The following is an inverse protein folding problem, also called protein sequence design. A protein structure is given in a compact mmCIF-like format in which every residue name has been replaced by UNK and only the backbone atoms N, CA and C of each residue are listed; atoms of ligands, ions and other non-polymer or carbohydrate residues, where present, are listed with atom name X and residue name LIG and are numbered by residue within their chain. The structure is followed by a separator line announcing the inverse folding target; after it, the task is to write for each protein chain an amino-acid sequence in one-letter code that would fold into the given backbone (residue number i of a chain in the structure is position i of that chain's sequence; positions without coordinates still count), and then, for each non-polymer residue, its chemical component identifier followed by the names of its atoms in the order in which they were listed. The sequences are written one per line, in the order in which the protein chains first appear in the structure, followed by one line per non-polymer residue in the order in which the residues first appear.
data_IF_919632458171
#
_entry.id   IF_919632458171
#
_cell.length_a   1.000
_cell.length_b   1.000
_cell.length_c   1.000
_cell.angle_alpha   90.00
_cell.angle_beta   90.00
_cell.angle_gamma   90.00
#
_symmetry.space_group_name_H-M   'P 1'
#
loop_
_entity.id
_entity.type
_entity.pdbx_description
1 polymer ?
#
# COMPACT_ATOMS: atom_id res chain seq x y z
N UNK A 1 -71.57 -29.13 -7.61
CA UNK A 1 -71.02 -27.81 -7.84
C UNK A 1 -69.10 -28.89 -7.68
N UNK A 2 -68.72 -28.91 -9.41
CA UNK A 2 -67.39 -29.78 -8.97
C UNK A 2 -66.40 -28.24 -9.23
N UNK A 3 -64.96 -28.13 -8.30
CA UNK A 3 -64.40 -27.10 -8.12
C UNK A 3 -62.99 -27.76 -9.02
N UNK A 4 -63.57 -26.87 -10.17
CA UNK A 4 -61.56 -27.04 -11.51
C UNK A 4 -60.65 -26.36 -10.54
N UNK A 5 -59.82 -27.56 -10.08
CA UNK A 5 -58.05 -26.59 -9.95
C UNK A 5 -57.60 -25.96 -10.99
N UNK A 6 -57.49 -24.74 -10.72
CA UNK A 6 -57.03 -24.29 -11.91
C UNK A 6 -55.32 -24.45 -12.10
N UNK A 7 -54.02 -24.23 -13.23
CA UNK A 7 -52.95 -25.04 -13.37
C UNK A 7 -52.18 -24.02 -12.68
N UNK A 8 -50.94 -25.06 -11.74
CA UNK A 8 -49.97 -23.62 -11.39
C UNK A 8 -48.99 -23.50 -12.12
N UNK A 9 -48.92 -22.50 -12.77
CA UNK A 9 -47.93 -21.50 -13.52
C UNK A 9 -46.54 -21.87 -13.12
N UNK A 10 -45.85 -22.75 -13.92
CA UNK A 10 -44.22 -23.10 -13.99
C UNK A 10 -43.48 -21.92 -14.18
N UNK A 11 -43.19 -21.23 -12.82
CA UNK A 11 -42.33 -20.23 -13.75
C UNK A 11 -40.89 -20.70 -14.57
N UNK A 12 -40.68 -19.82 -15.72
CA UNK A 12 -39.31 -20.56 -16.27
C UNK A 12 -38.06 -20.52 -15.37
N UNK A 13 -37.10 -21.32 -15.56
CA UNK A 13 -35.76 -21.54 -14.97
C UNK A 13 -35.36 -20.27 -15.87
N UNK A 14 -34.45 -19.57 -15.65
CA UNK A 14 -33.99 -18.30 -16.50
C UNK A 14 -32.84 -19.50 -16.88
N UNK A 15 -32.13 -19.59 -18.30
CA UNK A 15 -31.47 -20.30 -18.99
C UNK A 15 -30.15 -19.35 -18.58
N UNK A 16 -29.13 -19.55 -17.66
CA UNK A 16 -28.06 -18.92 -16.96
C UNK A 16 -26.75 -18.95 -18.52
N UNK A 17 -26.70 -17.68 -19.18
CA UNK A 17 -25.65 -17.84 -20.22
C UNK A 17 -24.63 -18.50 -20.11
N UNK A 18 -24.29 -19.29 -21.15
CA UNK A 18 -22.44 -19.95 -20.92
C UNK A 18 -21.48 -18.97 -20.80
N UNK A 19 -21.15 -18.61 -19.91
CA UNK A 19 -19.72 -17.80 -19.89
C UNK A 19 -18.52 -18.38 -20.58
N UNK A 20 -18.35 -19.55 -20.48
CA UNK A 20 -17.06 -20.15 -21.15
C UNK A 20 -16.60 -19.65 -22.68
N UNK A 21 -17.23 -19.04 -23.57
CA UNK A 21 -16.74 -18.69 -24.71
C UNK A 21 -16.20 -17.78 -24.73
N UNK A 22 -17.17 -16.66 -23.61
CA UNK A 22 -16.19 -15.15 -23.61
C UNK A 22 -15.49 -14.84 -22.91
N UNK A 23 -14.77 -15.87 -21.78
CA UNK A 23 -13.66 -16.62 -21.14
C UNK A 23 -12.55 -16.55 -22.29
N UNK A 24 -13.29 -17.46 -23.05
CA UNK A 24 -12.08 -18.25 -24.04
C UNK A 24 -11.56 -16.92 -25.21
N UNK A 25 -12.89 -15.99 -25.49
CA UNK A 25 -12.42 -15.72 -26.53
C UNK A 25 -11.39 -14.02 -25.91
N UNK A 26 -12.01 -13.90 -24.55
CA UNK A 26 -11.34 -12.60 -23.71
C UNK A 26 -9.80 -13.55 -23.81
N UNK A 27 -9.39 -14.53 -22.87
CA UNK A 27 -8.27 -15.16 -22.79
C UNK A 27 -6.92 -15.12 -24.45
N UNK A 28 -7.66 -15.43 -25.41
CA UNK A 28 -7.20 -15.32 -26.81
C UNK A 28 -6.65 -14.28 -27.37
N UNK A 29 -7.24 -13.06 -27.41
CA UNK A 29 -7.11 -11.74 -27.41
C UNK A 29 -6.19 -11.31 -26.47
N UNK A 30 -6.39 -11.85 -25.16
CA UNK A 30 -4.99 -11.43 -24.46
C UNK A 30 -3.97 -11.79 -24.67
N UNK A 31 -3.72 -12.69 -25.09
CA UNK A 31 -2.85 -13.82 -25.42
C UNK A 31 -1.74 -13.12 -27.22
N UNK A 32 -2.40 -12.71 -27.63
CA UNK A 32 -2.39 -12.26 -28.80
C UNK A 32 -1.86 -10.77 -28.47
N UNK A 33 -2.54 -10.02 -27.79
CA UNK A 33 -1.76 -8.66 -27.64
C UNK A 33 -0.37 -8.60 -26.87
N UNK A 34 -0.03 -9.67 -25.77
CA UNK A 34 0.72 -9.96 -25.22
C UNK A 34 1.79 -10.07 -26.47
N UNK A 35 1.74 -11.09 -27.28
CA UNK A 35 3.16 -11.75 -28.27
C UNK A 35 2.94 -10.37 -29.22
N UNK A 36 1.60 -9.27 -29.78
CA UNK A 36 2.11 -8.39 -30.31
C UNK A 36 2.83 -7.25 -29.56
N UNK A 37 2.83 -7.03 -28.02
CA UNK A 37 3.61 -6.37 -27.04
C UNK A 37 4.84 -6.85 -27.20
N UNK A 38 5.75 -7.96 -26.99
CA UNK A 38 6.39 -8.58 -26.74
C UNK A 38 7.39 -8.71 -28.03
N UNK A 39 6.42 -8.14 -29.29
CA UNK A 39 7.46 -8.29 -30.40
C UNK A 39 7.81 -6.88 -30.76
N UNK A 40 6.88 -5.76 -30.07
CA UNK A 40 7.40 -4.53 -29.95
C UNK A 40 8.24 -4.47 -29.05
N UNK A 41 8.44 -4.71 -28.18
CA UNK A 41 9.78 -4.86 -27.10
C UNK A 41 10.58 -5.30 -27.46
N UNK A 42 10.85 -6.20 -28.27
CA UNK A 42 11.76 -6.68 -29.19
C UNK A 42 12.82 -6.04 -30.05
N UNK A 43 11.69 -5.13 -31.46
CA UNK A 43 12.09 -4.95 -32.70
C UNK A 43 12.53 -3.22 -32.31
N UNK A 44 12.26 -2.07 -30.92
CA UNK A 44 12.40 -1.29 -30.29
C UNK A 44 13.72 -1.04 -29.57
N UNK A 45 14.31 -0.32 -29.79
CA UNK A 45 16.09 -0.37 -29.79
C UNK A 45 15.85 0.42 -28.41
N UNK A 46 14.77 0.72 -27.29
CA UNK A 46 14.60 1.29 -26.01
C UNK A 46 14.03 0.76 -25.05
N UNK A 47 14.81 0.86 -24.16
CA UNK A 47 14.29 -0.22 -22.71
C UNK A 47 12.84 0.42 -22.33
N UNK A 48 11.80 0.39 -22.96
CA UNK A 48 10.07 0.66 -22.98
C UNK A 48 9.65 0.37 -21.48
N UNK A 49 10.22 -0.75 -20.58
CA UNK A 49 10.24 -1.01 -19.48
C UNK A 49 11.38 -1.51 -18.38
N UNK A 50 11.05 -0.33 -17.30
CA UNK A 50 12.21 -0.89 -16.58
C UNK A 50 12.05 -1.76 -15.79
N UNK A 51 13.65 -2.57 -15.80
CA UNK A 51 13.84 -4.02 -14.42
C UNK A 51 13.46 -3.49 -12.79
N UNK A 52 13.70 -2.18 -13.10
CA UNK A 52 12.91 -1.68 -11.68
C UNK A 52 11.30 -1.78 -11.27
N UNK A 53 10.76 -2.05 -12.28
CA UNK A 53 9.11 -1.76 -12.17
C UNK A 53 8.91 -3.59 -11.76
N UNK A 54 9.93 -4.15 -12.19
CA UNK A 54 9.54 -6.05 -11.89
C UNK A 54 10.13 -6.09 -10.46
N UNK A 55 10.62 -5.28 -9.71
CA UNK A 55 11.20 -5.08 -8.36
C UNK A 55 10.14 -4.94 -7.61
N UNK A 56 9.48 -3.93 -8.26
CA UNK A 56 8.07 -3.23 -7.27
C UNK A 56 6.86 -4.10 -7.20
N UNK A 57 6.46 -4.81 -8.51
CA UNK A 57 5.43 -5.90 -9.09
C UNK A 57 5.76 -6.74 -7.41
N UNK A 58 7.29 -7.51 -7.42
CA UNK A 58 7.50 -8.32 -6.68
C UNK A 58 7.31 -8.08 -5.46
N UNK A 59 7.75 -6.74 -4.89
CA UNK A 59 7.51 -6.59 -3.40
C UNK A 59 5.75 -6.05 -3.29
N UNK A 60 4.92 -5.77 -4.15
CA UNK A 60 3.74 -6.12 -3.96
C UNK A 60 3.13 -7.48 -3.72
N UNK A 61 3.56 -8.23 -4.51
CA UNK A 61 3.16 -9.69 -4.37
C UNK A 61 3.52 -10.71 -3.61
N UNK A 62 4.90 -10.37 -2.73
CA UNK A 62 5.34 -10.66 -1.84
C UNK A 62 4.45 -10.25 -0.60
N UNK A 63 4.17 -8.78 -0.30
CA UNK A 63 3.28 -8.50 0.71
C UNK A 63 1.78 -9.17 0.53
N UNK A 64 1.43 -9.63 -0.66
CA UNK A 64 0.01 -9.84 -0.65
C UNK A 64 0.06 -11.00 -0.35
N UNK A 65 1.00 -11.84 -0.83
CA UNK A 65 1.52 -13.67 -0.60
C UNK A 65 1.31 -13.02 1.37
N UNK A 66 2.20 -12.46 1.87
CA UNK A 66 1.79 -12.68 3.49
C UNK A 66 0.49 -12.22 3.96
N UNK A 67 0.09 -11.37 3.21
CA UNK A 67 -1.63 -11.14 3.75
C UNK A 67 -2.31 -12.20 3.52
N UNK A 68 -2.21 -13.04 2.74
CA UNK A 68 -3.39 -13.33 2.36
C UNK A 68 -3.15 -15.05 2.60
N UNK A 69 -1.76 -15.47 3.03
CA UNK A 69 -1.25 -17.24 3.33
C UNK A 69 -1.37 -17.45 1.95
N UNK A 70 -1.84 -17.58 1.08
CA UNK A 70 -2.62 -18.75 0.25
C UNK A 70 -1.79 -17.97 -1.58
N UNK A 71 -1.56 -18.79 -1.96
CA UNK A 71 -0.93 -18.66 -3.28
C UNK A 71 -2.13 -18.46 -4.35
N UNK A 72 -3.16 -19.51 -4.31
CA UNK A 72 -3.85 -19.07 -5.43
C UNK A 72 -5.01 -17.55 -5.12
N UNK A 73 -5.18 -17.02 -3.95
CA UNK A 73 -5.49 -16.19 -4.27
C UNK A 73 -4.42 -14.69 -4.99
N UNK A 74 -3.03 -14.94 -4.57
CA UNK A 74 -2.43 -13.66 -5.31
C UNK A 74 -2.32 -14.00 -6.68
N UNK A 75 -2.58 -15.70 -7.49
CA UNK A 75 -2.49 -15.47 -8.56
C UNK A 75 -3.99 -14.70 -9.17
N UNK A 76 -5.20 -15.31 -8.70
CA UNK A 76 -6.14 -14.86 -9.04
C UNK A 76 -6.31 -13.69 -9.26
N UNK A 77 -5.86 -12.66 -8.06
CA UNK A 77 -5.54 -11.03 -8.08
C UNK A 77 -5.05 -11.09 -9.71
N UNK A 78 -3.67 -11.60 -9.37
CA UNK A 78 -2.72 -11.72 -10.41
C UNK A 78 -3.55 -11.36 -11.73
N UNK A 79 -4.14 -12.12 -12.13
CA UNK A 79 -4.65 -12.28 -13.46
C UNK A 79 -5.81 -11.63 -14.06
N UNK A 80 -6.88 -11.42 -13.00
CA UNK A 80 -7.56 -10.40 -12.76
C UNK A 80 -6.67 -8.69 -13.50
N UNK A 81 -5.90 -8.42 -12.38
CA UNK A 81 -4.86 -7.33 -12.93
C UNK A 81 -4.20 -7.34 -14.20
N UNK A 82 -3.65 -8.19 -14.45
CA UNK A 82 -3.74 -8.52 -15.77
C UNK A 82 -4.72 -8.14 -16.32
N UNK A 83 -5.62 -8.72 -16.76
CA UNK A 83 -6.79 -8.66 -17.65
C UNK A 83 -7.10 -7.31 -17.75
N UNK A 84 -7.47 -6.30 -16.66
CA UNK A 84 -7.52 -5.37 -16.62
C UNK A 84 -6.82 -4.11 -16.89
N UNK A 85 -5.38 -4.40 -16.68
CA UNK A 85 -4.01 -3.61 -17.17
C UNK A 85 -4.22 -3.19 -18.14
N UNK A 86 -4.71 -3.72 -19.53
CA UNK A 86 -5.00 -3.51 -20.83
C UNK A 86 -6.01 -2.27 -21.13
N UNK A 87 -6.71 -2.13 -20.38
CA UNK A 87 -6.87 -0.73 -20.37
C UNK A 87 -6.07 0.34 -20.65
N UNK A 88 -5.04 0.09 -20.04
CA UNK A 88 -3.88 0.79 -20.22
C UNK A 88 -3.75 1.35 -22.03
N UNK A 89 -4.66 0.21 -23.18
CA UNK A 89 -4.02 0.49 -24.26
C UNK A 89 -5.11 1.23 -24.81
N UNK A 90 -5.88 1.85 -23.96
CA UNK A 90 -7.45 2.15 -24.52
C UNK A 90 -7.10 4.07 -25.03
N UNK A 91 -7.23 4.33 -26.35
CA UNK A 91 -6.52 6.04 -26.83
C UNK A 91 -7.21 6.38 -25.86
N UNK A 92 -6.09 7.72 -25.34
CA UNK A 92 -6.29 9.22 -24.42
C UNK A 92 -7.20 9.57 -25.12
N UNK A 93 -8.53 10.67 -24.22
CA UNK A 93 -9.14 11.88 -24.93
C UNK A 93 -8.25 12.66 -25.23
N UNK A 94 -6.96 13.52 -25.48
CA UNK A 94 -6.51 13.94 -25.81
C UNK A 94 -5.07 13.42 -26.61
N UNK A 95 -5.12 12.35 -27.14
CA UNK A 95 -4.27 11.43 -27.90
C UNK A 95 -4.81 11.83 -29.40
N UNK A 96 -4.29 12.38 -30.02
CA UNK A 96 -4.30 12.87 -31.83
C UNK A 96 -3.64 11.92 -32.12
N UNK A 97 -2.69 11.29 -32.35
CA UNK A 97 -1.84 10.22 -32.77
C UNK A 97 -1.54 9.08 -31.73
N UNK A 98 -2.19 7.79 -31.81
CA UNK A 98 -1.44 7.15 -30.93
C UNK A 98 -0.50 6.26 -31.00
N UNK A 99 0.26 6.88 -29.46
CA UNK A 99 1.64 6.21 -29.22
C UNK A 99 1.45 4.67 -28.48
N UNK A 100 1.77 3.84 -29.03
CA UNK A 100 1.67 2.50 -28.73
C UNK A 100 2.88 2.34 -27.66
N UNK A 101 3.88 3.10 -27.70
CA UNK A 101 5.64 2.48 -27.14
C UNK A 101 5.24 3.02 -25.65
N UNK A 102 4.62 4.22 -25.59
CA UNK A 102 3.99 5.21 -24.29
C UNK A 102 2.77 4.09 -23.22
N UNK A 103 1.74 3.97 -24.15
CA UNK A 103 0.83 2.51 -23.61
C UNK A 103 1.52 0.83 -22.88
N UNK A 104 2.62 1.02 -23.81
CA UNK A 104 3.46 -0.07 -23.03
C UNK A 104 4.38 0.45 -21.63
N UNK A 105 5.14 1.52 -21.80
CA UNK A 105 6.06 1.93 -20.82
C UNK A 105 4.58 2.06 -19.96
N UNK A 106 3.43 2.41 -19.80
CA UNK A 106 2.48 2.65 -18.64
C UNK A 106 1.80 1.24 -18.38
N UNK A 107 1.65 0.34 -19.24
CA UNK A 107 0.46 -0.75 -18.86
C UNK A 107 1.45 -1.45 -17.57
N UNK A 108 2.70 -1.98 -16.70
CA UNK A 108 2.91 -2.00 -15.64
C UNK A 108 2.43 -1.52 -14.60
N UNK A 109 2.54 -0.54 -14.85
CA UNK A 109 1.94 0.89 -13.71
C UNK A 109 0.13 0.19 -13.57
N UNK A 110 -0.53 0.49 -14.54
CA UNK A 110 -1.66 -0.18 -14.61
C UNK A 110 -1.96 -1.66 -13.77
N UNK A 111 -0.78 -2.77 -14.03
CA UNK A 111 -1.44 -3.51 -13.81
C UNK A 111 -0.61 -3.53 -12.38
N UNK A 112 -0.49 -2.35 -11.44
CA UNK A 112 0.11 -2.88 -10.29
C UNK A 112 -1.10 -2.03 -9.83
N UNK A 113 -1.48 -0.62 -10.05
CA UNK A 113 -2.34 -0.02 -9.96
C UNK A 113 -4.18 -0.98 -9.35
N UNK A 114 -4.38 -2.05 -10.15
CA UNK A 114 -5.75 -3.10 -10.40
C UNK A 114 -5.02 -3.85 -9.46
N UNK A 115 -3.78 -4.69 -9.23
CA UNK A 115 -3.67 -5.68 -8.32
C UNK A 115 -3.36 -4.95 -6.84
N UNK A 116 -3.29 -3.69 -6.45
CA UNK A 116 -3.58 -2.84 -5.34
C UNK A 116 -4.49 -3.08 -4.84
N UNK A 117 -5.78 -2.26 -6.00
CA UNK A 117 -6.75 -2.31 -5.84
C UNK A 117 -7.56 -3.75 -5.49
N UNK A 118 -7.46 -4.46 -6.13
CA UNK A 118 -8.21 -5.80 -6.32
C UNK A 118 -7.65 -6.14 -4.45
N UNK A 119 -6.40 -6.23 -4.56
CA UNK A 119 -6.07 -6.99 -3.20
C UNK A 119 -6.98 -6.22 -2.01
N UNK A 120 -6.93 -5.04 -1.91
CA UNK A 120 -7.68 -4.00 -1.03
C UNK A 120 -8.64 -4.53 -0.70
N UNK A 121 -9.36 -4.69 -2.19
CA UNK A 121 -11.16 -5.18 -2.04
C UNK A 121 -11.56 -6.15 -1.68
N UNK A 122 -10.78 -7.17 -1.97
CA UNK A 122 -10.81 -8.93 -1.73
C UNK A 122 -10.21 -9.18 0.01
N UNK A 123 -9.27 -8.40 0.72
CA UNK A 123 -8.30 -8.11 1.73
C UNK A 123 -8.68 -7.34 2.72
N UNK A 124 -9.74 -6.49 2.66
CA UNK A 124 -9.84 -5.22 3.57
C UNK A 124 -9.40 -5.58 4.97
N UNK A 125 -9.94 -6.67 5.66
CA UNK A 125 -9.90 -7.05 7.27
C UNK A 125 -8.31 -7.52 7.09
N UNK A 126 -7.49 -7.87 6.28
CA UNK A 126 -6.47 -8.01 6.48
C UNK A 126 -5.29 -7.48 6.20
N UNK A 127 -5.86 -6.48 5.48
CA UNK A 127 -4.83 -5.16 4.94
C UNK A 127 -4.80 -4.30 5.93
N UNK A 128 -6.02 -4.05 6.60
CA UNK A 128 -6.07 -2.64 7.47
C UNK A 128 -5.12 -3.27 8.65
N UNK A 129 -3.57 -2.72 8.81
CA UNK A 129 -2.68 -2.87 10.03
C UNK A 129 -3.46 -2.92 11.28
N UNK A 130 -3.32 -3.91 12.13
CA UNK A 130 -3.59 -2.95 13.25
C UNK A 130 -3.11 -2.59 13.75
N UNK A 131 -3.00 -1.40 14.23
CA UNK A 131 -2.03 0.14 14.85
C UNK A 131 -1.99 -0.70 15.97
N UNK A 132 -0.76 -0.63 16.70
CA UNK A 132 -0.67 -1.11 18.01
C UNK A 132 0.06 0.06 18.39
N UNK A 133 0.60 0.27 19.76
CA UNK A 133 1.22 1.43 20.64
C UNK A 133 2.41 1.59 19.94
N UNK A 134 3.21 0.30 19.47
CA UNK A 134 4.40 0.08 19.13
C UNK A 134 4.75 0.84 17.87
N UNK A 135 3.63 0.57 16.83
CA UNK A 135 3.83 1.09 15.72
C UNK A 135 3.60 2.75 15.79
N UNK A 136 2.39 3.10 16.90
CA UNK A 136 3.01 4.77 16.62
C UNK A 136 4.26 5.22 17.21
N UNK A 137 4.49 4.52 18.06
CA UNK A 137 5.79 4.80 18.46
C UNK A 137 7.15 4.62 17.36
N UNK A 138 6.93 3.83 16.68
CA UNK A 138 7.85 3.79 15.10
C UNK A 138 8.20 4.91 14.95
N UNK A 139 6.70 5.01 14.16
CA UNK A 139 6.32 6.39 13.46
C UNK A 139 6.79 7.59 14.11
N UNK A 140 6.76 7.92 15.42
CA UNK A 140 7.17 8.69 16.13
C UNK A 140 8.42 9.10 16.10
N UNK A 141 9.22 8.22 16.30
CA UNK A 141 10.78 8.18 16.07
C UNK A 141 11.44 8.45 14.58
N UNK A 142 10.49 7.58 13.71
CA UNK A 142 10.89 7.91 12.19
C UNK A 142 10.66 9.59 11.96
N UNK A 143 9.32 10.41 12.44
CA UNK A 143 9.01 11.57 12.84
C UNK A 143 10.50 12.19 13.38
N UNK A 144 10.82 12.04 14.48
CA UNK A 144 12.51 12.60 15.06
C UNK A 144 13.35 12.34 14.08
N UNK A 145 13.73 11.16 13.60
CA UNK A 145 14.71 11.00 12.25
C UNK A 145 14.75 11.64 11.30
N UNK A 146 13.33 11.67 10.68
CA UNK A 146 13.41 12.76 9.59
C UNK A 146 13.24 14.29 9.81
N UNK A 147 13.02 14.40 11.03
CA UNK A 147 13.05 16.20 11.00
C UNK A 147 14.57 16.64 11.45
N UNK A 148 15.28 15.63 12.53
CA UNK A 148 16.23 15.96 12.67
C UNK A 148 17.13 15.97 11.09
N UNK A 149 17.58 14.86 10.31
CA UNK A 149 17.88 14.74 9.03
C UNK A 149 17.41 15.87 8.38
N UNK A 150 16.62 16.54 8.14
CA UNK A 150 15.22 17.91 7.57
C UNK A 150 16.17 18.92 8.14
N UNK A 151 17.14 19.04 9.13
CA UNK A 151 17.61 20.31 9.21
C UNK A 151 16.84 21.32 9.83
N UNK A 152 15.77 20.67 10.83
CA UNK A 152 14.68 21.99 11.39
C UNK A 152 15.18 23.24 11.69
N UNK A 153 16.19 23.34 12.64
CA UNK A 153 16.84 24.72 13.07
C UNK A 153 17.30 25.53 12.08
N UNK A 154 17.56 24.87 10.57
CA UNK A 154 17.72 25.90 9.45
C UNK A 154 16.95 25.69 8.31
N UNK A 155 15.85 25.36 8.42
CA UNK A 155 14.30 25.45 7.44
C UNK A 155 13.46 26.56 7.68
N UNK A 156 13.14 27.77 6.96
CA UNK A 156 12.46 28.75 6.69
C UNK A 156 11.01 28.28 6.78
N UNK A 157 10.71 27.36 5.91
CA UNK A 157 9.41 26.91 5.66
C UNK A 157 8.48 26.45 6.92
N UNK A 158 8.00 27.76 6.68
CA UNK A 158 6.66 27.61 8.49
C UNK A 158 5.78 26.67 8.23
N UNK A 159 5.13 25.84 7.11
CA UNK A 159 4.24 24.62 7.10
C UNK A 159 5.19 23.69 7.54
N UNK A 160 6.14 23.29 7.21
CA UNK A 160 7.29 22.33 7.61
C UNK A 160 7.52 22.28 8.89
N UNK A 161 7.46 23.67 9.93
CA UNK A 161 7.32 23.90 10.96
C UNK A 161 6.33 23.28 12.15
N UNK A 162 5.81 23.93 11.27
CA UNK A 162 4.06 23.52 12.08
C UNK A 162 3.72 22.24 12.06
N UNK A 163 3.81 21.66 10.81
CA UNK A 163 3.68 20.10 10.68
C UNK A 163 4.46 19.05 11.79
N UNK A 164 5.51 19.69 12.02
CA UNK A 164 6.74 19.17 12.86
C UNK A 164 6.18 19.41 14.58
N UNK A 165 6.25 20.41 14.50
CA UNK A 165 5.67 20.71 15.98
C UNK A 165 4.71 19.78 16.24
N UNK A 166 3.67 19.36 15.58
CA UNK A 166 2.92 18.78 15.66
C UNK A 166 2.97 17.62 15.91
N UNK A 167 3.87 16.73 14.94
CA UNK A 167 4.75 15.37 15.22
C UNK A 167 5.46 15.25 16.19
N UNK A 168 5.81 16.19 16.53
CA UNK A 168 6.75 15.74 18.12
C UNK A 168 5.57 15.79 19.02
N UNK A 169 4.50 16.95 19.32
CA UNK A 169 3.30 16.56 20.34
C UNK A 169 2.61 15.42 20.00
N UNK A 170 2.29 14.75 19.09
CA UNK A 170 1.88 13.70 18.55
C UNK A 170 2.67 12.42 19.25
N UNK A 171 4.43 12.58 19.16
CA UNK A 171 5.16 11.28 19.11
C UNK A 171 5.03 11.36 20.60
N UNK A 172 5.14 12.80 21.50
CA UNK A 172 5.00 12.71 23.27
C UNK A 172 3.80 12.46 23.68
N UNK A 173 2.59 12.58 22.87
CA UNK A 173 1.41 11.55 23.26
C UNK A 173 1.68 9.75 23.01
N UNK A 174 2.04 9.63 22.15
CA UNK A 174 2.48 8.16 21.86
C UNK A 174 3.34 7.34 22.70
N UNK A 175 4.51 8.21 23.05
CA UNK A 175 4.95 7.62 23.93
C UNK A 175 4.54 7.51 25.24
N UNK A 176 3.92 8.26 25.62
CA UNK A 176 3.35 8.79 27.20
C UNK A 176 2.21 7.58 27.15
N UNK A 177 1.61 6.95 26.08
CA UNK A 177 0.19 5.84 26.18
C UNK A 177 1.23 4.63 26.73
N UNK A 178 2.79 4.29 25.52
CA UNK A 178 2.48 3.28 25.58
C UNK A 178 3.91 2.99 26.65
N UNK A 179 4.12 4.01 28.00
CA UNK A 179 5.04 3.41 28.83
C UNK A 179 3.88 3.41 30.13
N UNK A 180 3.04 4.09 30.20
CA UNK A 180 1.76 4.02 30.77
C UNK A 180 0.61 3.01 31.68
N UNK A 181 0.88 2.51 30.05
CA UNK A 181 -0.36 1.55 29.95
C UNK A 181 -1.72 2.22 30.35
N UNK A 182 -2.02 3.53 29.65
CA UNK A 182 -3.18 4.18 29.93
C UNK A 182 -3.90 3.53 28.87
N UNK A 183 -5.35 2.77 29.01
CA UNK A 183 -6.36 2.65 27.69
C UNK A 183 -6.60 4.02 26.78
N UNK A 184 -6.41 3.48 25.50
CA UNK A 184 -7.04 5.07 24.84
C UNK A 184 -8.05 5.03 24.62
N UNK A 185 -8.81 5.82 24.99
CA UNK A 185 -10.29 6.27 24.87
C UNK A 185 -10.46 6.48 22.72
N UNK A 186 -11.71 6.03 22.81
CA UNK A 186 -12.48 5.88 21.17
C UNK A 186 -11.49 7.29 20.38
N UNK A 187 -11.53 8.45 21.28
CA UNK A 187 -11.29 9.43 20.21
C UNK A 187 -9.90 9.80 20.65
N UNK A 188 -9.26 9.40 21.11
CA UNK A 188 -7.33 9.43 21.19
C UNK A 188 -7.22 8.39 20.04
N UNK A 189 -7.92 6.98 19.23
CA UNK A 189 -7.67 6.15 18.57
C UNK A 189 -7.85 7.16 17.61
N UNK A 190 -8.85 7.61 17.53
CA UNK A 190 -9.42 8.36 15.94
C UNK A 190 -8.47 9.10 15.80
N UNK A 191 -7.92 10.29 16.65
CA UNK A 191 -6.84 11.42 15.99
C UNK A 191 -5.43 10.48 16.04
N UNK A 192 -4.92 9.39 16.83
CA UNK A 192 -4.01 9.12 16.17
C UNK A 192 -3.76 8.27 15.04
N UNK A 193 -5.03 7.49 14.70
CA UNK A 193 -5.10 6.75 13.31
C UNK A 193 -5.56 7.67 12.13
N UNK A 194 -5.68 8.86 12.60
CA UNK A 194 -5.77 10.45 11.49
C UNK A 194 -4.47 10.73 11.19
N UNK A 195 -3.72 10.90 12.28
CA UNK A 195 -2.37 11.59 12.19
C UNK A 195 -1.72 10.62 11.83
N UNK A 196 -1.46 8.88 12.09
CA UNK A 196 -0.61 8.12 11.42
C UNK A 196 -0.93 8.33 10.43
N UNK A 197 -1.75 8.13 9.36
CA UNK A 197 -2.43 7.99 8.39
C UNK A 197 -1.91 9.28 7.30
N UNK A 198 -2.15 10.22 7.79
CA UNK A 198 -1.23 11.88 7.46
C UNK A 198 0.14 11.67 7.07
N UNK A 199 0.71 10.76 7.97
CA UNK A 199 2.17 10.85 8.27
C UNK A 199 2.71 10.06 7.43
N UNK A 200 2.26 8.66 7.20
CA UNK A 200 2.68 7.62 6.71
C UNK A 200 2.68 7.80 4.93
N UNK A 201 1.42 8.90 4.64
CA UNK A 201 1.17 9.65 3.32
C UNK A 201 1.98 10.55 2.95
N UNK A 202 2.72 11.40 4.04
CA UNK A 202 3.64 12.37 3.48
C UNK A 202 4.62 11.64 3.05
N UNK A 203 5.27 10.55 4.29
CA UNK A 203 6.78 10.35 4.07
C UNK A 203 6.16 9.11 2.70
N UNK A 204 5.53 8.64 2.12
CA UNK A 204 5.05 7.67 1.24
C UNK A 204 5.56 9.01 -0.21
N UNK A 205 4.94 9.54 -0.08
CA UNK A 205 4.61 10.87 -1.10
C UNK A 205 6.21 10.83 -1.45
N UNK A 206 6.94 11.60 -0.58
CA UNK A 206 8.31 11.56 -0.69
C UNK A 206 9.31 10.93 -1.45
N UNK A 207 9.21 9.09 -0.86
CA UNK A 207 9.76 8.24 -1.07
C UNK A 207 9.07 7.65 -2.43
N UNK A 208 8.14 8.11 -3.12
CA UNK A 208 7.97 7.50 -4.45
C UNK A 208 8.71 8.58 -5.63
N UNK A 209 8.42 10.12 -4.88
CA UNK A 209 9.03 11.20 -5.87
C UNK A 209 10.13 10.63 -6.03
N UNK A 210 11.44 10.87 -4.74
CA UNK A 210 12.70 10.40 -4.94
C UNK A 210 12.79 9.08 -5.25
N UNK A 211 12.05 7.88 -5.48
CA UNK A 211 12.52 6.76 -6.01
C UNK A 211 12.67 6.80 -7.76
N UNK A 212 11.10 7.65 -8.19
CA UNK A 212 10.74 7.67 -9.60
C UNK A 212 11.68 8.64 -10.33
N UNK A 213 12.42 9.43 -9.34
CA UNK A 213 13.88 10.45 -9.69
C UNK A 213 14.81 9.58 -10.13
N UNK A 214 15.02 8.47 -9.50
CA UNK A 214 16.50 7.57 -9.92
C UNK A 214 16.48 7.60 -11.42
N UNK A 215 17.69 7.21 -11.39
CA UNK A 215 18.14 6.27 -12.99
C UNK A 215 17.63 5.14 -12.78
N UNK A 216 17.59 4.72 -14.20
CA UNK A 216 16.68 3.14 -14.41
C UNK A 216 18.43 2.08 -14.20
N UNK A 217 17.84 1.01 -13.44
CA UNK A 217 18.97 0.61 -12.94
C UNK A 217 19.89 0.07 -14.81
N UNK A 218 19.09 -0.27 -15.86
CA UNK A 218 20.00 -0.71 -16.77
C UNK A 218 21.21 0.83 -17.49
N UNK A 219 20.58 1.88 -17.21
CA UNK A 219 21.32 2.97 -17.14
C UNK A 219 23.15 2.90 -15.78
N UNK A 220 22.73 2.37 -14.78
CA UNK A 220 23.74 2.59 -13.53
C UNK A 220 24.89 1.78 -14.35
N UNK A 221 26.02 2.55 -13.77
CA UNK A 221 27.54 1.79 -14.16
C UNK A 221 28.01 0.69 -13.18
N UNK A 222 27.26 0.79 -12.62
CA UNK A 222 27.94 0.03 -11.00
C UNK A 222 26.85 -1.45 -10.73
N UNK A 223 26.83 -2.42 -10.40
CA UNK A 223 25.84 -3.61 -9.91
C UNK A 223 25.60 -3.28 -8.81
N UNK A 224 26.14 -2.20 -7.20
CA UNK A 224 25.55 -2.14 -6.52
C UNK A 224 24.57 -0.91 -6.76
N UNK A 225 24.92 -0.08 -7.38
CA UNK A 225 23.94 0.85 -7.38
C UNK A 225 22.41 0.02 -8.22
N UNK A 226 22.89 -0.68 -9.01
CA UNK A 226 21.73 -1.23 -9.53
C UNK A 226 20.77 -1.76 -8.40
N UNK A 227 21.48 -2.77 -7.50
CA UNK A 227 21.08 -3.69 -6.48
C UNK A 227 20.62 -2.16 -5.45
N UNK A 228 21.02 -0.91 -4.99
CA UNK A 228 20.01 -0.43 -4.03
C UNK A 228 18.80 0.07 -5.04
N UNK A 229 18.55 0.48 -6.09
CA UNK A 229 17.52 0.84 -7.13
C UNK A 229 16.63 -0.12 -6.92
N UNK A 230 16.98 -1.54 -7.05
CA UNK A 230 16.23 -2.75 -6.80
C UNK A 230 15.77 -2.84 -5.58
N UNK A 231 16.39 -2.30 -4.46
CA UNK A 231 15.58 -2.84 -3.35
C UNK A 231 14.68 -1.82 -2.89
N UNK A 232 15.10 -0.65 -3.66
CA UNK A 232 13.87 0.81 -3.42
C UNK A 232 12.72 0.48 -3.39
N UNK A 233 12.65 -0.19 -5.21
CA UNK A 233 11.59 -0.49 -5.95
C UNK A 233 10.82 -1.74 -4.83
N UNK A 234 11.49 -2.56 -5.04
CA UNK A 234 10.65 -3.71 -3.87
C UNK A 234 10.65 -3.08 -2.27
N UNK A 235 10.84 -2.72 -1.76
CA UNK A 235 10.20 -1.94 -0.66
C UNK A 235 9.57 -1.20 -0.64
N UNK A 236 9.10 -0.14 -1.76
CA UNK A 236 8.05 0.11 -1.97
C UNK A 236 6.51 -0.55 -2.36
N UNK A 237 7.19 -1.61 -3.23
CA UNK A 237 6.00 -2.77 -3.21
C UNK A 237 5.71 -3.33 -2.80
N UNK A 238 6.59 -3.68 -1.53
CA UNK A 238 5.96 -4.09 -0.01
C UNK A 238 5.00 -3.07 0.60
N UNK A 239 5.28 -2.24 0.38
CA UNK A 239 4.73 -1.02 1.52
C UNK A 239 3.37 -0.59 0.10
N UNK A 240 3.35 -0.82 -0.83
CA UNK A 240 2.15 -0.01 -1.67
C UNK A 240 1.16 -0.55 -1.55
N UNK A 241 0.22 -1.77 -0.54
CA UNK A 241 -0.86 -2.09 -0.50
C UNK A 241 -1.42 -1.03 1.01
N UNK A 242 -0.57 -0.99 1.97
CA UNK A 242 -0.57 0.26 2.67
C UNK A 242 -1.01 1.58 2.68
N UNK A 243 -0.11 1.88 1.76
CA UNK A 243 -0.09 2.93 0.98
C UNK A 243 -0.84 3.39 0.53
N UNK A 244 -1.67 2.56 -0.35
CA UNK A 244 -2.43 2.95 -1.28
C UNK A 244 -4.09 2.80 -0.05
N UNK A 245 -3.81 2.18 0.57
CA UNK A 245 -5.15 1.86 1.92
C UNK A 245 -5.08 3.37 2.40
N UNK A 246 -3.94 3.90 2.92
CA UNK A 246 -4.01 5.17 3.99
C UNK A 246 -4.24 6.14 2.98
N UNK A 247 -4.17 6.25 1.82
CA UNK A 247 -4.54 7.17 0.81
C UNK A 247 -6.24 6.91 0.61
N UNK A 248 -6.61 6.12 0.48
CA UNK A 248 -8.12 5.32 0.53
C UNK A 248 -8.74 5.96 2.10
N UNK A 249 -8.06 5.65 2.71
CA UNK A 249 -8.57 6.04 3.86
C UNK A 249 -8.53 8.28 4.44
N UNK A 250 -7.39 8.50 3.85
CA UNK A 250 -7.62 10.24 3.96
C UNK A 250 -8.55 10.55 2.67
N UNK A 251 -8.83 10.14 1.62
CA UNK A 251 -10.04 10.44 0.86
C UNK A 251 -10.71 10.46 1.34
N UNK A 252 -11.78 9.51 1.43
CA UNK A 252 -12.67 8.78 2.67
C UNK A 252 -13.44 9.87 3.58
N UNK A 253 -12.47 10.73 4.04
CA UNK A 253 -13.34 12.42 4.71
C UNK A 253 -13.48 13.09 3.50
N UNK A 254 -13.26 13.32 2.31
CA UNK A 254 -13.75 14.21 1.10
C UNK A 254 -14.97 13.69 0.95
N UNK A 255 -16.00 14.88 0.07
CA UNK A 255 -17.67 14.61 0.22
C UNK A 255 -16.71 13.96 -1.49
N UNK A 256 -17.80 13.13 -1.83
CA UNK A 256 -17.96 12.43 -3.20
C UNK A 256 -18.87 13.21 -4.30
N UNK A 257 -18.95 13.24 -5.72
CA UNK A 257 -19.50 13.98 -6.41
C UNK A 257 -21.43 13.58 -6.43
N UNK A 258 -21.94 14.28 -5.73
CA UNK A 258 -22.95 14.10 -5.80
C UNK A 258 -23.92 13.93 -4.05
N UNK A 259 -22.73 13.41 -3.22
CA UNK A 259 -22.89 13.39 -1.49
C UNK A 259 -22.25 14.42 -1.23
N UNK A 260 -22.41 15.72 -1.67
CA UNK A 260 -22.08 16.47 -0.42
C UNK A 260 -22.52 16.93 0.61
N UNK A 261 -22.22 16.41 1.59
CA UNK A 261 -23.04 16.69 3.29
C UNK A 261 -24.38 16.28 2.75
N UNK A 262 -24.58 15.26 2.62
CA UNK A 262 -25.94 14.34 2.61
C UNK A 262 -26.05 12.96 3.55
N UNK A 263 -27.24 12.49 3.56
CA UNK A 263 -27.34 11.41 4.63
C UNK A 263 -26.22 10.38 4.21
N UNK A 264 -26.12 9.71 2.87
CA UNK A 264 -24.71 9.54 2.42
C UNK A 264 -23.52 9.76 2.92
N UNK A 265 -23.18 10.59 2.75
CA UNK A 265 -21.75 10.91 3.41
C UNK A 265 -21.64 10.94 4.87
N UNK A 266 -22.75 11.27 5.86
CA UNK A 266 -22.88 10.76 7.09
C UNK A 266 -22.48 9.72 7.88
N UNK A 267 -23.24 9.04 6.55
CA UNK A 267 -23.32 7.62 7.04
C UNK A 267 -21.90 6.59 6.77
N UNK A 268 -21.39 7.27 5.64
CA UNK A 268 -20.37 6.86 5.51
C UNK A 268 -18.85 7.41 6.07
N UNK A 269 -18.76 8.55 6.22
CA UNK A 269 -18.16 9.54 7.17
C UNK A 269 -17.99 8.30 8.75
N UNK A 270 -19.20 7.55 9.35
CA UNK A 270 -19.32 7.55 10.74
C UNK A 270 -18.51 5.86 10.39
N UNK A 271 -19.07 5.32 9.17
CA UNK A 271 -17.93 3.81 8.90
C UNK A 271 -16.27 4.43 8.73
N UNK A 272 -16.07 5.54 8.05
CA UNK A 272 -14.74 5.58 8.18
C UNK A 272 -14.09 5.98 9.69
N UNK A 273 -14.92 6.48 10.32
CA UNK A 273 -14.27 6.87 11.59
C UNK A 273 -14.37 5.71 12.50
N UNK A 274 -15.39 4.37 12.23
CA UNK A 274 -15.39 3.36 12.86
C UNK A 274 -13.78 2.51 12.36
N UNK A 275 -13.68 2.70 11.12
CA UNK A 275 -12.36 2.08 10.49
C UNK A 275 -11.22 2.45 10.82
N UNK A 276 -11.48 3.45 11.12
CA UNK A 276 -9.62 4.10 12.16
C UNK A 276 -9.72 3.52 13.37
N UNK A 277 -11.21 4.12 14.11
CA UNK A 277 -10.85 3.44 15.70
C UNK A 277 -10.44 1.88 15.36
N UNK A 278 -11.43 0.83 14.74
CA UNK A 278 -11.17 -0.64 14.51
C UNK A 278 -9.62 -0.68 14.14
N UNK A 279 -8.54 0.19 13.59
CA UNK A 279 -7.34 -0.42 12.97
C UNK A 279 -6.48 -0.36 14.71
N UNK A 280 -6.76 0.35 15.47
CA UNK A 280 -6.37 0.27 16.72
C UNK A 280 -6.50 -0.71 17.66
N UNK A 281 -5.22 -1.50 18.04
CA UNK A 281 -5.66 -3.13 19.06
C UNK A 281 -6.21 -2.48 19.79
N UNK A 282 -6.84 -3.26 20.90
CA UNK A 282 -7.22 -2.98 22.21
C UNK A 282 -6.60 -4.03 23.11
N UNK A 283 -5.88 -4.62 22.21
CA UNK A 283 -4.49 -4.97 23.31
C UNK A 283 -3.14 -4.44 23.07
N UNK A 284 -3.08 -3.96 24.85
CA UNK A 284 -1.82 -3.48 24.84
C UNK A 284 -0.30 -4.11 24.92
N UNK A 285 0.39 -3.05 24.09
CA UNK A 285 1.98 -4.08 23.89
C UNK A 285 2.42 -4.24 25.16
N UNK A 286 3.39 -4.84 25.30
CA UNK A 286 4.15 -5.22 26.86
C UNK A 286 5.17 -4.29 26.38
N UNK A 287 5.65 -3.29 27.22
CA UNK A 287 6.59 -2.79 27.71
C UNK A 287 8.04 -2.78 27.33
N UNK A 288 8.34 -4.27 27.53
CA UNK A 288 9.22 -5.20 26.51
C UNK A 288 9.37 -4.95 25.17
N UNK A 289 8.56 -4.97 24.36
CA UNK A 289 8.16 -4.45 22.95
C UNK A 289 8.39 -3.59 22.83
N UNK A 290 8.18 -2.47 23.65
CA UNK A 290 7.90 -1.15 22.93
C UNK A 290 9.46 -0.45 23.63
N UNK A 291 10.00 -1.15 24.52
CA UNK A 291 11.81 -0.73 24.90
C UNK A 291 12.80 -1.38 23.40
N UNK A 292 12.10 -2.51 23.31
CA UNK A 292 12.98 -3.04 22.04
C UNK A 292 12.62 -2.48 20.73
N UNK A 293 11.49 -1.90 20.61
CA UNK A 293 11.28 -0.97 19.33
C UNK A 293 12.02 0.46 19.14
N UNK A 294 12.09 0.96 20.85
CA UNK A 294 13.18 2.28 20.51
C UNK A 294 14.55 2.00 20.49
N UNK A 295 14.86 0.70 20.81
CA UNK A 295 16.54 0.43 21.09
C UNK A 295 16.63 -0.18 19.43
N UNK A 296 15.94 -0.59 18.30
CA UNK A 296 15.85 -1.16 17.00
C UNK A 296 16.03 0.11 16.21
N UNK A 297 14.74 0.74 16.61
CA UNK A 297 14.81 1.95 15.31
C UNK A 297 15.79 3.41 15.52
N UNK A 298 15.99 3.39 16.87
CA UNK A 298 16.88 4.51 17.44
C UNK A 298 18.27 3.80 17.18
N UNK A 299 18.88 2.45 17.02
CA UNK A 299 20.24 2.22 16.75
C UNK A 299 19.86 2.39 14.84
N UNK A 300 19.44 1.75 14.25
CA UNK A 300 19.30 2.13 12.99
C UNK A 300 19.34 3.40 12.40
N UNK A 301 18.80 4.41 13.07
CA UNK A 301 18.89 5.62 12.52
C UNK A 301 19.88 6.44 13.13
N UNK A 302 20.49 5.82 14.26
CA UNK A 302 21.69 6.41 14.81
C UNK A 302 22.70 6.39 13.62
N UNK A 303 23.36 4.83 13.48
CA UNK A 303 23.96 4.52 12.60
C UNK A 303 23.95 5.21 11.18
N UNK A 304 22.11 4.82 10.77
CA UNK A 304 22.25 5.83 9.54
C UNK A 304 22.62 7.31 9.56
N UNK A 305 22.31 7.90 10.46
CA UNK A 305 22.75 9.42 10.53
C UNK A 305 24.07 9.55 10.85
N UNK A 306 24.80 9.05 11.11
CA UNK A 306 26.38 8.84 11.12
C UNK A 306 27.66 8.24 10.58
N UNK A 307 27.23 6.65 9.62
CA UNK A 307 27.85 6.94 8.84
C UNK A 307 27.04 6.86 7.60
N UNK A 308 25.52 7.38 7.14
CA UNK A 308 25.29 7.64 6.20
C UNK A 308 25.55 6.51 5.06
N UNK A 309 25.02 5.13 5.55
CA UNK A 309 25.05 4.40 5.09
C UNK A 309 23.76 4.20 3.79
N UNK A 310 22.78 4.62 3.85
CA UNK A 310 21.75 4.85 2.91
C UNK A 310 20.88 6.20 2.56
N UNK A 311 20.47 6.68 2.05
CA UNK A 311 19.75 7.66 1.76
C UNK A 311 18.22 7.67 2.67
N UNK A 312 17.97 8.28 4.16
CA UNK A 312 17.05 8.49 4.93
C UNK A 312 15.67 7.68 4.45
N UNK A 313 15.19 8.28 3.29
CA UNK A 313 13.51 7.82 2.74
C UNK A 313 13.64 6.62 3.18
N UNK A 314 15.17 5.36 2.23
CA UNK A 314 15.18 4.29 2.34
C UNK A 314 15.65 3.61 3.79
N UNK A 315 16.12 4.13 4.42
CA UNK A 315 15.76 3.88 6.45
C UNK A 315 15.16 3.63 6.51
N UNK A 316 13.94 5.07 6.67
CA UNK A 316 12.73 5.00 7.08
C UNK A 316 12.12 3.39 6.42
N UNK A 317 11.90 2.91 5.11
CA UNK A 317 10.63 2.10 4.61
C UNK A 317 11.57 0.87 5.16
N UNK A 318 13.09 0.87 5.28
CA UNK A 318 13.70 -0.59 5.90
C UNK A 318 12.98 -0.92 6.92
N UNK A 319 13.18 0.51 8.09
CA UNK A 319 12.67 0.15 9.33
C UNK A 319 11.31 0.00 9.39
N UNK A 320 9.99 0.60 8.37
CA UNK A 320 8.89 0.23 8.47
C UNK A 320 8.67 -1.53 7.72
N UNK A 321 9.64 -1.65 7.07
CA UNK A 321 9.30 -3.20 6.72
C UNK A 321 9.69 -3.99 7.55
N UNK A 322 11.16 -3.95 8.25
CA UNK A 322 11.99 -5.22 8.73
C UNK A 322 11.65 -4.87 10.01
N UNK A 323 11.19 -4.40 11.03
CA UNK A 323 10.43 -4.19 12.52
C UNK A 323 9.18 -4.93 12.68
N UNK A 324 8.34 -4.97 11.77
CA UNK A 324 6.88 -5.85 12.02
C UNK A 324 7.19 -7.09 11.49
N UNK A 325 8.24 -7.20 10.15
CA UNK A 325 8.29 -8.60 9.96
C UNK A 325 9.63 -9.38 10.95
N UNK A 326 10.16 -8.57 11.81
CA UNK A 326 10.98 -8.97 12.62
C UNK A 326 10.07 -9.73 14.19
N UNK A 327 9.00 -8.75 14.45
CA UNK A 327 8.12 -9.04 15.50
C UNK A 327 7.11 -10.35 14.91
N UNK A 328 6.95 -10.65 13.63
CA UNK A 328 6.17 -11.28 13.08
C UNK A 328 6.91 -13.08 13.02
N UNK A 329 7.96 -13.01 12.39
CA UNK A 329 8.70 -13.98 13.12
C UNK A 329 8.78 -14.50 14.30
N UNK A 330 9.20 -13.96 15.16
CA UNK A 330 9.45 -14.09 16.65
C UNK A 330 8.20 -14.82 17.38
N UNK A 331 6.68 -14.11 17.00
CA UNK A 331 5.70 -14.48 17.14
C UNK A 331 5.41 -16.14 16.19
N UNK A 332 6.13 -16.06 15.28
CA UNK A 332 5.43 -17.32 14.89
C UNK A 332 6.57 -18.98 15.57
N UNK A 333 7.81 -18.15 15.66
CA UNK A 333 8.92 -19.05 16.57
C UNK A 333 8.12 -19.14 17.75
N UNK A 334 7.93 -18.41 18.35
CA UNK A 334 7.03 -18.60 19.84
C UNK A 334 6.00 -19.66 19.75
N UNK A 335 5.08 -19.29 18.87
CA UNK A 335 3.86 -19.99 18.72
C UNK A 335 3.96 -21.52 18.66
N UNK A 336 4.89 -21.74 17.79
CA UNK A 336 5.55 -23.01 17.66
C UNK A 336 6.29 -24.06 18.32
N UNK A 337 7.44 -23.25 19.36
CA UNK A 337 7.94 -23.54 20.67
C UNK A 337 6.75 -24.11 21.48
N UNK A 338 5.08 -23.50 21.57
CA UNK A 338 4.61 -24.19 22.91
C UNK A 338 3.32 -24.72 22.05
N UNK A 339 3.70 -25.45 20.65
CA UNK A 339 2.81 -26.65 20.25
C UNK A 339 3.97 -28.09 20.00
#
# INVERSE_FOLDING_TARGET
MTTEKKPKKIKPKSKGTDLKPYMVAVGVLSLILLLYISYRMYVTERNLIPVSIFALIAGAVFETKRLTKKWWIVISTALGSFFFSFLAFLPGKREHHYDFENHIQIWPYCFLIFFLIFTIAFNKDKIIPKLTEGITLLQSIVIIYWVVDFGLITTDNLFLIILLCLGLLFSFFSFFHAFTGTELTRTSRLTLSIWSTIIFVLLATENIIRIFQNEQIENTENITSGFYIGLQYFLLGVSSVYIVQNYFMLIGFLPGKGTFFNKQYYKDLKELKSDHIKRYSMQQIDILHSLYCIIFTSGIFYLNFHYKIVPKHIAIWIVFVTFPFIIYIYEYITQKNNH
#
